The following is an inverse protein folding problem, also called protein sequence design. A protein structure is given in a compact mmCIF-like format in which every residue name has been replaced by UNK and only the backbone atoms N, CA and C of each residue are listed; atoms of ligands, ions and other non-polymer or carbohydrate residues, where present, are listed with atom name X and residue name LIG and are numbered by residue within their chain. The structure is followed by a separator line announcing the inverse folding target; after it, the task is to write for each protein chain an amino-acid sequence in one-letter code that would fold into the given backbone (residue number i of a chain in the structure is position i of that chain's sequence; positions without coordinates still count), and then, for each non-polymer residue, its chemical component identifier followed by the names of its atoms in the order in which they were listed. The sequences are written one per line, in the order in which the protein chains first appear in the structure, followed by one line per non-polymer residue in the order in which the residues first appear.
data_IF_551244079522
#
_entry.id   IF_551244079522
#
_cell.length_a   1.000
_cell.length_b   1.000
_cell.length_c   1.000
_cell.angle_alpha   90.00
_cell.angle_beta   90.00
_cell.angle_gamma   90.00
#
_symmetry.space_group_name_H-M   'P 1'
#
loop_
_entity.id
_entity.type
_entity.pdbx_description
1 polymer ?
#
# COMPACT_ATOMS: atom_id res chain seq x y z
N UNK A 1 -7.12 0.80 -18.85
CA UNK A 1 -6.60 1.31 -17.83
C UNK A 1 -6.59 0.51 -16.65
N UNK A 2 -5.63 1.11 -15.59
CA UNK A 2 -5.15 0.19 -14.66
C UNK A 2 -6.20 0.35 -13.83
N UNK A 3 -6.54 -0.42 -13.06
CA UNK A 3 -7.02 -0.24 -11.94
C UNK A 3 -6.83 0.49 -10.69
N UNK A 4 -5.19 0.49 -10.28
CA UNK A 4 -4.48 1.64 -9.89
C UNK A 4 -4.72 3.08 -9.97
N UNK A 5 -4.62 3.23 -11.18
CA UNK A 5 -4.64 4.88 -11.77
C UNK A 5 -6.39 5.35 -11.21
N UNK A 6 -7.34 4.50 -11.72
CA UNK A 6 -8.49 5.12 -11.02
C UNK A 6 -8.89 5.01 -9.90
N UNK A 7 -8.10 4.42 -9.04
CA UNK A 7 -7.76 4.77 -7.69
C UNK A 7 -7.15 5.77 -7.04
N UNK A 8 -6.00 6.22 -7.79
CA UNK A 8 -5.29 7.42 -7.03
C UNK A 8 -5.82 8.68 -7.34
N UNK A 9 -6.56 8.71 -8.79
CA UNK A 9 -7.37 9.43 -9.74
C UNK A 9 -8.61 10.21 -8.14
N UNK A 10 -9.26 8.73 -8.51
CA UNK A 10 -10.42 8.84 -7.15
C UNK A 10 -9.96 9.46 -5.48
N UNK A 11 -8.51 9.20 -5.37
CA UNK A 11 -7.91 9.84 -4.05
C UNK A 11 -7.46 11.13 -4.01
N UNK A 12 -6.34 11.38 -4.98
CA UNK A 12 -6.45 12.63 -5.44
C UNK A 12 -7.93 13.82 -5.11
N UNK A 13 -8.55 13.52 -5.92
CA UNK A 13 -9.82 14.73 -5.70
C UNK A 13 -10.92 14.34 -4.61
N UNK A 14 -10.82 13.72 -3.85
CA UNK A 14 -11.87 13.03 -2.32
C UNK A 14 -10.75 13.40 -1.53
N UNK A 15 -9.54 12.57 -1.22
CA UNK A 15 -8.43 12.79 -0.29
C UNK A 15 -8.84 11.95 0.94
N UNK A 16 -10.02 10.91 0.63
CA UNK A 16 -11.07 10.25 1.34
C UNK A 16 -11.39 8.66 0.85
N UNK A 17 -10.65 7.55 1.66
CA UNK A 17 -10.76 6.24 1.15
C UNK A 17 -12.07 5.70 0.89
N UNK A 18 -13.41 6.35 2.10
CA UNK A 18 -14.39 5.90 1.56
C UNK A 18 -15.24 6.04 0.79
N UNK A 19 -14.96 7.61 0.21
CA UNK A 19 -15.31 8.36 -0.78
C UNK A 19 -14.92 7.34 -2.05
N UNK A 20 -13.33 7.37 -2.49
CA UNK A 20 -12.95 6.37 -3.13
C UNK A 20 -13.61 5.06 -3.08
N UNK A 21 -14.17 3.94 -2.42
CA UNK A 21 -14.63 3.10 -1.97
C UNK A 21 -16.14 3.47 -2.66
N UNK A 22 -16.97 4.75 -2.72
CA UNK A 22 -18.13 4.57 -3.51
C UNK A 22 -18.02 5.17 -4.78
N UNK A 23 -17.04 5.77 -5.15
CA UNK A 23 -16.97 6.12 -6.49
C UNK A 23 -16.43 5.29 -7.51
N UNK A 24 -15.25 4.29 -7.03
CA UNK A 24 -14.98 3.02 -7.55
C UNK A 24 -15.19 1.63 -7.62
N UNK A 25 -16.50 1.57 -6.31
CA UNK A 25 -16.89 0.32 -5.67
C UNK A 25 -15.85 -0.71 -5.87
N UNK A 26 -14.34 -0.59 -5.22
CA UNK A 26 -13.61 -1.46 -4.99
C UNK A 26 -13.36 -2.01 -3.19
N UNK A 27 -13.19 -2.48 -2.98
CA UNK A 27 -12.65 -2.65 -1.51
C UNK A 27 -12.06 -1.86 -0.84
N UNK A 28 -12.05 -2.01 0.36
CA UNK A 28 -11.02 -0.47 1.40
C UNK A 28 -9.77 -1.07 1.16
N UNK A 29 -9.73 -3.30 1.54
CA UNK A 29 -8.38 -3.27 1.44
C UNK A 29 -7.75 -3.19 -0.21
N UNK A 30 -8.66 -3.03 -0.67
CA UNK A 30 -7.71 -2.74 -2.44
C UNK A 30 -7.27 -1.59 -2.86
N UNK A 31 -8.36 -0.74 -2.11
CA UNK A 31 -7.58 0.60 -2.11
C UNK A 31 -6.24 1.27 -1.29
N UNK A 32 -6.05 0.60 0.06
CA UNK A 32 -5.57 0.96 0.84
C UNK A 32 -4.31 0.68 0.11
N UNK A 33 -4.23 -1.00 -0.16
CA UNK A 33 -3.07 -1.52 -0.84
C UNK A 33 -2.69 -0.94 -1.83
N UNK A 34 -2.96 -0.77 -3.02
CA UNK A 34 -3.10 0.12 -3.82
C UNK A 34 -2.59 1.86 -3.65
N UNK A 35 -3.03 2.14 -3.12
CA UNK A 35 -2.48 3.49 -2.14
C UNK A 35 -0.52 3.46 -1.59
N UNK A 36 -0.86 2.31 -0.74
CA UNK A 36 -0.06 1.77 0.19
C UNK A 36 1.42 1.31 -1.23
N UNK A 37 1.29 0.57 -1.88
CA UNK A 37 1.86 0.59 -3.03
C UNK A 37 2.72 1.92 -3.81
N UNK A 38 1.92 2.86 -4.31
CA UNK A 38 2.58 4.33 -4.46
C UNK A 38 2.87 5.31 -3.38
N UNK A 39 3.69 4.29 -2.10
CA UNK A 39 4.06 5.33 -1.04
C UNK A 39 2.67 6.12 -0.30
N UNK A 40 1.14 6.15 -0.50
CA UNK A 40 0.39 7.04 0.08
C UNK A 40 0.15 6.47 1.19
N UNK A 41 -0.16 6.99 2.16
CA UNK A 41 -0.38 6.96 3.72
C UNK A 41 -1.90 7.59 3.69
N UNK A 42 -2.68 6.80 3.86
CA UNK A 42 -4.47 7.36 4.20
C UNK A 42 -4.48 8.38 5.63
N UNK A 43 -3.58 7.41 6.74
CA UNK A 43 -4.06 7.81 8.15
C UNK A 43 -2.21 8.22 8.97
N UNK A 44 -2.34 8.57 10.18
CA UNK A 44 -1.07 8.55 10.55
C UNK A 44 -0.84 7.27 11.31
N UNK A 45 -1.56 6.16 11.59
CA UNK A 45 -1.35 4.53 11.29
C UNK A 45 -0.57 4.23 10.55
N UNK A 46 -1.50 4.61 9.46
CA UNK A 46 -0.48 3.70 7.89
C UNK A 46 0.68 4.35 7.42
N UNK A 47 0.99 5.92 7.64
CA UNK A 47 2.33 6.15 7.38
C UNK A 47 3.30 5.43 8.66
N UNK A 48 2.60 5.11 9.99
CA UNK A 48 3.68 4.34 11.00
C UNK A 48 4.22 3.47 10.31
N UNK A 49 2.65 2.38 9.98
CA UNK A 49 3.34 0.85 9.42
C UNK A 49 4.32 0.57 8.24
N UNK A 50 4.19 2.09 7.26
CA UNK A 50 4.53 2.01 6.01
C UNK A 50 6.08 2.21 6.70
N UNK A 51 6.48 2.96 7.59
CA UNK A 51 7.69 3.32 8.42
C UNK A 51 8.22 2.09 8.52
N UNK A 52 7.66 1.73 9.42
CA UNK A 52 8.50 0.53 10.03
C UNK A 52 8.61 -0.68 8.85
N UNK A 53 8.10 -0.82 7.82
CA UNK A 53 7.93 -1.60 7.10
C UNK A 53 9.16 -1.41 6.21
N UNK A 54 8.91 -0.40 5.85
CA UNK A 54 10.41 0.52 5.30
C UNK A 54 11.91 0.22 5.59
N UNK A 55 11.46 0.27 7.30
CA UNK A 55 12.79 -0.32 8.43
C UNK A 55 13.10 -1.43 7.97
N UNK A 56 12.48 -2.34 7.72
CA UNK A 56 12.58 -4.18 7.50
C UNK A 56 11.75 -4.85 8.74
N UNK A 57 11.34 -4.04 9.31
CA UNK A 57 10.46 -4.74 10.37
C UNK A 57 9.37 -5.53 9.71
N UNK A 58 8.94 -6.83 10.36
CA UNK A 58 8.08 -7.92 10.25
C UNK A 58 6.99 -7.41 10.03
N UNK A 59 5.78 -7.76 9.30
CA UNK A 59 4.62 -7.87 9.63
C UNK A 59 3.78 -8.30 11.21
N UNK A 60 4.59 -8.86 11.52
CA UNK A 60 3.75 -9.40 12.70
C UNK A 60 4.89 -8.71 13.66
N UNK A 61 6.27 -8.02 13.86
CA UNK A 61 6.07 -7.37 14.78
C UNK A 61 5.66 -5.70 14.80
N UNK A 62 5.33 -5.39 13.29
CA UNK A 62 4.19 -4.06 13.44
C UNK A 62 3.30 -4.47 13.42
N UNK A 63 2.07 -5.14 13.12
CA UNK A 63 1.01 -5.99 14.08
C UNK A 63 1.28 -5.91 15.49
N UNK A 64 2.31 -6.34 16.32
CA UNK A 64 2.40 -6.17 17.92
C UNK A 64 2.80 -5.13 17.88
N UNK A 65 3.93 -3.60 17.50
CA UNK A 65 3.69 -2.54 18.00
C UNK A 65 2.50 -1.74 17.59
N UNK A 66 1.69 -2.20 16.51
CA UNK A 66 0.36 -1.10 16.42
C UNK A 66 -0.84 -1.64 16.96
N UNK A 67 -0.84 -3.04 17.65
CA UNK A 67 -2.00 -3.75 18.16
C UNK A 67 -2.46 -3.77 17.09
N UNK A 68 -2.43 -3.87 16.16
CA UNK A 68 -3.02 -4.57 15.01
C UNK A 68 -3.07 -5.98 14.37
N UNK A 69 -4.15 -6.74 13.94
CA UNK A 69 -3.96 -7.94 13.12
C UNK A 69 -2.89 -8.13 12.44
N UNK A 70 -2.66 -9.18 12.38
CA UNK A 70 -1.55 -9.28 11.04
C UNK A 70 -2.57 -8.96 9.70
N UNK A 71 -3.24 -9.77 9.38
CA UNK A 71 -4.05 -9.71 8.28
C UNK A 71 -4.52 -7.99 8.11
N UNK A 72 -4.75 -7.22 8.93
CA UNK A 72 -4.84 -5.82 8.93
C UNK A 72 -3.62 -5.25 8.47
N UNK A 73 -2.32 -5.35 9.08
CA UNK A 73 -1.21 -4.61 8.69
C UNK A 73 -1.25 -5.42 7.11
N UNK A 74 -1.02 -6.84 6.83
CA UNK A 74 -0.90 -6.86 5.44
C UNK A 74 -1.93 -6.54 4.20
N UNK A 75 -2.95 -5.56 4.82
CA UNK A 75 -3.81 -4.91 3.88
C UNK A 75 -3.48 -3.62 3.87
N UNK A 76 -2.68 -2.66 4.77
CA UNK A 76 -1.62 -1.76 4.57
C UNK A 76 -0.41 -1.53 4.27
N UNK A 77 0.11 -2.73 4.15
CA UNK A 77 1.32 -3.47 3.69
C UNK A 77 1.25 -3.12 1.83
N UNK A 78 2.14 -2.66 1.19
CA UNK A 78 1.91 -2.58 -0.11
C UNK A 78 1.78 -3.67 -1.05
N UNK A 79 1.54 -3.48 -2.02
CA UNK A 79 1.86 -5.40 -2.98
C UNK A 79 3.10 -5.64 -2.94
N UNK A 80 3.53 -6.94 -2.57
CA UNK A 80 4.64 -7.20 -2.98
C UNK A 80 4.85 -6.79 -4.56
N UNK A 81 5.15 -6.13 -5.05
CA UNK A 81 5.97 -6.31 -6.27
C UNK A 81 6.87 -7.31 -6.10
N UNK A 82 7.42 -8.75 -6.28
CA UNK A 82 8.43 -9.15 -6.35
C UNK A 82 8.84 -8.18 -7.53
N UNK A 83 10.00 -7.57 -7.05
CA UNK A 83 11.04 -6.93 -7.82
C UNK A 83 10.48 -6.87 -9.49
N UNK A 84 10.49 -5.72 -10.16
CA UNK A 84 10.39 -5.16 -11.44
C UNK A 84 12.18 -5.25 -11.15
N UNK A 85 12.96 -5.83 -11.23
CA UNK A 85 14.08 -6.07 -11.50
C UNK A 85 14.59 -5.30 -12.86
N UNK A 86 14.47 -4.09 -12.45
CA UNK A 86 15.20 -3.00 -13.67
C UNK A 86 16.74 -2.47 -12.25
N UNK A 87 17.47 -3.19 -12.08
CA UNK A 87 18.73 -3.54 -12.84
C UNK A 87 19.20 -4.66 -12.62
N UNK A 88 19.24 -5.46 -13.64
CA UNK A 88 20.02 -6.52 -13.78
C UNK A 88 20.41 -6.40 -15.53
N UNK A 89 20.52 -5.78 -16.35
CA UNK A 89 21.46 -5.80 -17.27
C UNK A 89 22.89 -6.34 -16.91
N UNK A 90 22.98 -7.30 -16.70
CA UNK A 90 24.42 -7.41 -16.75
C UNK A 90 24.98 -8.20 -18.33
N UNK A 91 25.04 -6.84 -19.02
CA UNK A 91 25.99 -7.58 -20.14
C UNK A 91 27.01 -7.93 -20.39
N UNK A 92 26.72 -9.56 -20.36
CA UNK A 92 28.08 -10.17 -20.62
C UNK A 92 28.26 -10.14 -22.21
N UNK A 93 29.47 -9.35 -22.51
CA UNK A 93 30.35 -9.21 -23.60
C UNK A 93 30.92 -10.22 -23.55
#
# INVERSE_FOLDING_TARGET
MSIDKMILDSYEETNSVKKVERETGYSWCRIVKTLATHGIATSDLHRRILHLYQMGVTREEIAFKTGLAVRTVDAYLPRKRDVVYGEAVTENA
#
